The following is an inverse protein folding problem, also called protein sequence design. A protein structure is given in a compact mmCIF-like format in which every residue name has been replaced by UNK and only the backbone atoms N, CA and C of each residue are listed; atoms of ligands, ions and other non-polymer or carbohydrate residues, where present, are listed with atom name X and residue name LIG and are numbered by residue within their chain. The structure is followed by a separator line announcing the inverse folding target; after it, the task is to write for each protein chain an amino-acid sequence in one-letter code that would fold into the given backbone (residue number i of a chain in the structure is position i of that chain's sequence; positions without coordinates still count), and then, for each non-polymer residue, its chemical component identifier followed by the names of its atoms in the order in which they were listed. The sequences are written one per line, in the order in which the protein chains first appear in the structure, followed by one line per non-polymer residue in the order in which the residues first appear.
data_IF_825624725244
#
_entry.id   IF_825624725244
#
_cell.length_a   1.000
_cell.length_b   1.000
_cell.length_c   1.000
_cell.angle_alpha   90.00
_cell.angle_beta   90.00
_cell.angle_gamma   90.00
#
_symmetry.space_group_name_H-M   'P 1'
#
loop_
_entity.id
_entity.type
_entity.pdbx_description
1 polymer ?
#
# COMPACT_ATOMS: atom_id res chain seq x y z
N UNK A 1 -1.14 0.70 -19.00
CA UNK A 1 -2.13 0.91 -18.24
C UNK A 1 -3.18 2.09 -17.85
N UNK A 2 -3.94 2.46 -17.19
CA UNK A 2 -4.81 3.07 -16.52
C UNK A 2 -3.99 4.44 -17.03
N UNK A 3 -3.05 4.54 -16.24
CA UNK A 3 -2.13 6.25 -16.62
C UNK A 3 -2.07 6.82 -17.93
N UNK A 4 -1.37 5.46 -18.77
CA UNK A 4 -1.47 5.70 -20.53
C UNK A 4 -3.34 5.92 -21.27
N UNK A 5 -4.25 5.21 -20.50
CA UNK A 5 -5.19 5.30 -21.37
C UNK A 5 -6.00 6.52 -20.67
N UNK A 6 -5.61 7.04 -19.62
CA UNK A 6 -5.99 8.39 -19.09
C UNK A 6 -4.98 9.64 -20.02
N UNK A 7 -3.69 9.15 -20.11
CA UNK A 7 -3.29 10.15 -21.25
C UNK A 7 -3.47 10.41 -23.21
N UNK A 8 -4.32 8.61 -23.03
CA UNK A 8 -5.12 8.57 -24.30
C UNK A 8 -6.35 9.21 -24.54
N UNK A 9 -6.94 9.31 -23.90
CA UNK A 9 -8.18 10.29 -23.85
C UNK A 9 -7.90 12.30 -23.28
N UNK A 10 -7.15 12.47 -22.24
CA UNK A 10 -7.00 13.51 -22.41
C UNK A 10 -6.05 14.23 -23.38
N UNK A 11 -5.05 13.16 -24.32
CA UNK A 11 -4.94 14.06 -25.49
C UNK A 11 -5.56 13.91 -27.19
N UNK A 12 -6.74 13.15 -26.89
CA UNK A 12 -7.61 12.91 -27.72
C UNK A 12 -8.64 13.92 -27.78
N UNK A 13 -9.20 14.69 -26.07
CA UNK A 13 -10.68 14.97 -26.40
C UNK A 13 -10.37 16.15 -25.39
N UNK A 14 -9.39 16.31 -25.05
CA UNK A 14 -8.86 17.75 -24.11
C UNK A 14 -9.03 17.59 -22.06
N UNK A 15 -8.23 18.47 -21.60
CA UNK A 15 -8.09 17.74 -20.51
C UNK A 15 -9.38 17.84 -19.61
N UNK A 16 -10.46 18.19 -19.75
CA UNK A 16 -11.63 17.19 -19.14
C UNK A 16 -12.68 16.29 -20.14
N UNK A 17 -12.59 15.54 -19.68
CA UNK A 17 -13.11 13.67 -20.54
C UNK A 17 -14.11 12.95 -20.06
N UNK A 18 -15.07 12.86 -20.01
CA UNK A 18 -16.17 11.90 -19.89
C UNK A 18 -15.99 10.77 -20.40
N UNK A 19 -15.90 9.62 -19.61
CA UNK A 19 -15.48 8.16 -19.88
C UNK A 19 -16.64 7.55 -18.92
N UNK A 20 -16.47 5.64 -19.30
CA UNK A 20 -16.75 4.78 -18.85
C UNK A 20 -16.29 3.67 -18.50
N UNK A 21 -16.26 3.73 -17.00
CA UNK A 21 -15.59 2.28 -16.17
C UNK A 21 -16.82 1.67 -15.64
N UNK A 22 -16.85 0.26 -15.81
CA UNK A 22 -17.85 -0.46 -15.51
C UNK A 22 -19.43 -0.25 -15.62
N UNK A 23 -19.62 0.70 -16.66
CA UNK A 23 -20.99 0.92 -16.81
C UNK A 23 -21.42 2.35 -15.97
N UNK A 24 -20.45 2.61 -15.22
CA UNK A 24 -20.06 4.14 -14.29
C UNK A 24 -19.58 5.51 -15.29
N UNK A 25 -20.54 6.41 -15.01
CA UNK A 25 -19.40 7.70 -16.13
C UNK A 25 -18.48 7.95 -15.05
N UNK A 26 -17.09 8.67 -15.09
CA UNK A 26 -15.86 8.59 -14.93
C UNK A 26 -15.41 9.93 -15.57
N UNK A 27 -14.85 10.67 -14.50
CA UNK A 27 -14.06 11.92 -15.14
C UNK A 27 -12.76 11.69 -15.24
N UNK A 28 -11.89 12.00 -16.30
CA UNK A 28 -10.86 11.86 -16.80
C UNK A 28 -10.42 13.52 -16.84
N UNK A 29 -9.79 14.05 -16.03
CA UNK A 29 -9.00 15.53 -15.63
C UNK A 29 -7.74 15.53 -15.71
N UNK A 30 -7.07 16.57 -16.10
CA UNK A 30 -5.50 16.97 -16.14
C UNK A 30 -6.02 18.81 -15.97
N UNK A 31 -6.80 19.20 -15.62
CA UNK A 31 -7.15 21.08 -16.00
C UNK A 31 -6.45 21.08 -14.19
N UNK A 32 -5.66 21.73 -13.74
CA UNK A 32 -5.37 22.43 -12.55
C UNK A 32 -6.28 22.61 -11.45
N UNK A 33 -7.41 23.73 -12.19
CA UNK A 33 -8.16 24.38 -11.46
C UNK A 33 -9.21 23.16 -10.85
N UNK A 34 -9.53 22.05 -11.73
CA UNK A 34 -10.86 21.22 -11.34
C UNK A 34 -9.56 20.22 -10.45
N UNK A 35 -8.67 19.39 -10.54
CA UNK A 35 -8.05 19.10 -9.18
C UNK A 35 -7.71 19.74 -8.10
N UNK A 36 -7.72 21.20 -8.19
CA UNK A 36 -7.57 21.29 -6.90
C UNK A 36 -8.91 21.52 -6.41
N UNK A 37 -9.72 21.55 -7.48
CA UNK A 37 -11.10 21.89 -6.17
C UNK A 37 -11.55 20.55 -5.61
N UNK A 38 -11.66 19.33 -6.57
CA UNK A 38 -11.39 18.24 -6.54
C UNK A 38 -11.23 17.86 -5.04
N UNK A 39 -9.78 17.95 -4.64
CA UNK A 39 -8.90 17.79 -3.66
C UNK A 39 -8.96 18.28 -2.69
N UNK A 40 -9.58 20.16 -2.47
CA UNK A 40 -9.97 20.55 -1.45
C UNK A 40 -11.40 20.80 -0.63
N UNK A 41 -12.14 19.72 -1.75
CA UNK A 41 -13.74 19.32 -1.03
C UNK A 41 -13.70 18.25 -0.23
N UNK A 42 -14.32 18.25 0.93
CA UNK A 42 -14.57 16.79 1.17
C UNK A 42 -15.99 15.91 0.91
N UNK A 43 -16.25 16.25 -0.04
CA UNK A 43 -17.45 15.47 -0.90
C UNK A 43 -16.84 14.62 -1.82
N UNK A 44 -15.54 14.92 -2.37
CA UNK A 44 -14.88 14.04 -3.00
C UNK A 44 -13.87 13.35 -2.19
N UNK A 45 -13.99 13.12 -1.16
CA UNK A 45 -12.49 12.58 0.11
C UNK A 45 -13.29 10.77 0.00
N UNK A 46 -13.40 10.40 -1.29
CA UNK A 46 -13.63 8.82 -1.48
C UNK A 46 -12.41 7.93 -3.17
N UNK A 47 -12.55 7.13 -3.33
CA UNK A 47 -11.97 6.82 -4.12
C UNK A 47 -13.01 5.23 -4.92
N UNK A 48 -12.77 4.91 -6.30
CA UNK A 48 -13.54 4.19 -6.77
C UNK A 48 -12.81 2.67 -7.28
N UNK A 49 -13.37 2.01 -7.54
CA UNK A 49 -12.66 0.52 -7.98
C UNK A 49 -13.98 -0.36 -8.20
N UNK A 50 -13.25 -1.80 -8.78
CA UNK A 50 -14.75 -2.82 -8.68
C UNK A 50 -14.50 -3.77 -7.36
N UNK A 51 -15.51 -3.23 -6.89
CA UNK A 51 -16.08 -4.23 -5.74
C UNK A 51 -15.29 -5.49 -5.37
N UNK A 52 -15.58 -6.13 -6.00
CA UNK A 52 -14.85 -7.83 -6.04
C UNK A 52 -13.67 -7.44 -5.98
N UNK A 53 -12.68 -7.20 -6.86
CA UNK A 53 -11.26 -6.69 -6.61
C UNK A 53 -11.21 -5.95 -5.65
N UNK A 54 -11.65 -4.81 -4.90
CA UNK A 54 -11.55 -4.36 -3.35
C UNK A 54 -11.45 -5.11 -2.36
N UNK A 55 -12.29 -6.49 -2.31
CA UNK A 55 -12.33 -7.39 -1.75
C UNK A 55 -11.94 -8.71 -1.57
N UNK A 56 -11.51 -8.56 -2.75
CA UNK A 56 -10.44 -9.80 -2.96
C UNK A 56 -9.08 -9.18 -2.02
N UNK A 57 -8.41 -8.25 -2.74
CA UNK A 57 -7.35 -7.08 -2.29
C UNK A 57 -7.54 -7.05 -0.22
N UNK A 58 -9.01 -7.43 0.07
CA UNK A 58 -8.86 -6.75 1.51
C UNK A 58 -9.36 -5.05 1.52
N UNK A 59 -9.15 -4.23 0.59
CA UNK A 59 -9.39 -3.03 0.41
C UNK A 59 -10.61 -2.23 0.63
N UNK A 60 -11.80 -3.59 0.26
CA UNK A 60 -13.30 -3.00 0.14
C UNK A 60 -13.35 -2.70 2.05
N UNK A 61 -13.98 -0.94 1.73
CA UNK A 61 -14.18 -0.41 2.94
C UNK A 61 -13.57 -0.94 4.58
N UNK A 62 -12.15 -1.06 3.77
CA UNK A 62 -10.99 -1.69 4.51
C UNK A 62 -9.46 -0.35 4.67
N UNK A 63 -8.84 -0.48 5.40
CA UNK A 63 -7.85 0.21 4.99
C UNK A 63 -8.09 1.96 5.19
N UNK A 64 -6.84 2.71 4.39
CA UNK A 64 -6.90 4.02 3.76
C UNK A 64 -7.03 4.12 2.58
N UNK A 65 -6.17 3.26 1.59
CA UNK A 65 -5.86 3.41 0.49
C UNK A 65 -6.97 3.88 -0.68
N UNK A 66 -8.43 2.47 -0.46
CA UNK A 66 -9.20 2.56 -1.25
C UNK A 66 -10.29 2.28 -0.43
N UNK A 67 -10.30 2.83 1.07
CA UNK A 67 -11.55 2.42 1.45
C UNK A 67 -12.79 3.57 1.41
N UNK A 68 -13.86 2.80 0.50
CA UNK A 68 -14.47 4.01 -0.38
C UNK A 68 -15.75 4.49 0.93
N UNK A 69 -15.65 3.91 2.80
CA UNK A 69 -16.78 3.94 3.40
C UNK A 69 -16.03 4.98 4.27
N UNK A 70 -16.96 6.31 4.20
CA UNK A 70 -16.46 7.74 4.69
C UNK A 70 -16.03 7.31 5.96
N UNK A 71 -16.89 6.97 6.82
CA UNK A 71 -16.90 6.66 8.36
C UNK A 71 -15.82 5.94 8.63
N UNK A 72 -15.30 4.60 7.97
CA UNK A 72 -14.54 3.93 8.45
C UNK A 72 -13.43 4.41 8.27
N UNK A 73 -13.51 5.02 6.97
CA UNK A 73 -11.92 5.87 6.42
C UNK A 73 -11.71 6.89 7.47
N UNK A 74 -12.63 7.92 7.87
CA UNK A 74 -12.40 9.14 8.99
C UNK A 74 -11.80 8.52 10.13
N UNK A 75 -12.43 7.74 10.61
CA UNK A 75 -11.76 6.56 12.03
C UNK A 75 -10.66 5.99 11.83
N UNK A 76 -9.93 5.45 10.29
CA UNK A 76 -8.78 4.87 10.56
C UNK A 76 -7.31 5.79 10.27
N UNK A 77 -8.06 6.83 9.40
CA UNK A 77 -7.12 7.51 8.71
C UNK A 77 -6.01 8.66 9.89
N UNK A 78 -6.77 8.82 11.26
CA UNK A 78 -5.66 9.09 12.10
C UNK A 78 -4.81 8.79 12.52
N UNK A 79 -4.80 7.33 12.73
CA UNK A 79 -3.70 6.72 13.09
C UNK A 79 -2.20 6.38 11.94
N UNK A 80 -2.34 6.65 10.81
CA UNK A 80 -1.91 6.94 9.38
C UNK A 80 -1.43 8.28 9.98
N UNK A 81 -1.85 9.25 10.25
CA UNK A 81 -1.66 10.84 9.97
C UNK A 81 -0.28 11.04 11.33
N UNK A 82 -1.07 10.43 12.38
CA UNK A 82 -0.49 10.37 14.03
C UNK A 82 1.25 9.64 13.56
N UNK A 83 1.15 8.38 12.73
CA UNK A 83 2.22 7.73 12.39
C UNK A 83 3.34 8.56 11.61
N UNK A 84 2.60 9.38 10.61
CA UNK A 84 3.56 9.58 9.58
C UNK A 84 3.77 10.92 9.62
N UNK A 85 3.96 11.79 11.07
CA UNK A 85 4.41 13.38 11.80
C UNK A 85 5.08 13.28 12.54
N UNK A 86 4.61 14.55 13.39
CA UNK A 86 5.59 15.00 14.78
C UNK A 86 6.76 13.90 14.85
N UNK A 87 7.30 13.67 15.84
CA UNK A 87 8.10 12.70 16.36
C UNK A 87 8.29 11.47 15.62
N UNK A 88 7.67 10.93 14.81
CA UNK A 88 7.83 9.51 14.27
C UNK A 88 8.47 10.10 12.75
N UNK A 89 8.02 11.06 12.29
CA UNK A 89 8.60 11.97 11.33
C UNK A 89 10.11 12.15 11.28
N UNK A 90 10.62 12.98 12.84
CA UNK A 90 11.88 13.22 12.82
C UNK A 90 12.69 11.64 12.98
N UNK A 91 12.24 10.67 13.92
CA UNK A 91 12.98 9.52 13.68
C UNK A 91 12.59 8.61 12.39
N UNK A 92 12.31 9.08 11.84
CA UNK A 92 12.37 8.36 9.80
C UNK A 92 13.55 8.63 9.66
N UNK A 93 14.25 9.99 9.70
CA UNK A 93 15.71 10.20 9.05
C UNK A 93 16.89 9.62 9.47
N UNK A 94 16.91 9.69 10.58
CA UNK A 94 18.02 8.24 11.08
C UNK A 94 17.50 7.11 10.95
N UNK A 95 16.61 6.30 10.92
CA UNK A 95 16.11 4.95 10.82
C UNK A 95 16.50 4.93 8.72
N UNK A 96 16.14 5.66 8.11
CA UNK A 96 16.43 5.72 6.90
C UNK A 96 17.98 5.50 6.58
N UNK A 97 18.48 6.38 7.02
CA UNK A 97 20.23 6.48 6.68
C UNK A 97 20.48 4.96 7.50
N UNK A 98 20.57 4.72 8.36
CA UNK A 98 21.06 3.37 9.48
C UNK A 98 20.47 1.96 8.55
N UNK A 99 19.40 2.01 8.06
CA UNK A 99 19.01 1.26 6.86
C UNK A 99 19.74 1.00 5.63
N UNK A 100 19.76 2.60 4.87
CA UNK A 100 20.20 2.69 3.73
C UNK A 100 21.95 2.11 4.13
N UNK A 101 22.76 2.19 5.28
CA UNK A 101 24.13 1.71 5.46
C UNK A 101 24.41 0.72 5.14
N UNK A 102 23.08 -0.06 6.21
CA UNK A 102 23.28 -1.43 6.48
C UNK A 102 23.25 -2.24 4.89
N UNK A 103 22.52 -1.70 3.89
CA UNK A 103 22.41 -2.50 2.69
C UNK A 103 23.54 -2.21 2.00
N UNK A 104 23.95 -1.15 1.98
CA UNK A 104 24.87 -0.69 1.08
C UNK A 104 26.31 -1.30 1.55
N UNK A 105 26.38 -1.92 2.90
CA UNK A 105 27.24 -2.65 3.38
C UNK A 105 27.27 -3.81 3.19
N UNK A 106 25.63 -4.58 2.75
CA UNK A 106 25.82 -6.02 2.32
C UNK A 106 25.72 -5.40 0.69
N UNK A 107 26.47 -4.55 -0.42
CA UNK A 107 25.72 -4.73 -2.10
C UNK A 107 25.75 -5.45 -2.59
N UNK A 108 26.64 -6.90 -1.88
CA UNK A 108 26.89 -8.01 -2.58
C UNK A 108 25.42 -8.93 -2.87
N UNK A 109 24.68 -8.65 -2.24
CA UNK A 109 23.68 -9.40 -2.47
C UNK A 109 23.05 -8.90 -3.08
N UNK A 110 22.73 -8.15 -3.83
CA UNK A 110 22.09 -7.39 -5.12
C UNK A 110 22.95 -7.05 -6.00
N UNK A 111 24.14 -7.86 -6.03
CA UNK A 111 25.23 -7.36 -7.25
C UNK A 111 25.76 -8.47 -7.67
N UNK A 112 25.50 -8.34 -9.30
CA UNK A 112 25.80 -9.58 -9.87
C UNK A 112 27.39 -9.55 -10.33
N UNK A 113 27.52 -10.91 -10.97
CA UNK A 113 28.79 -11.33 -11.03
C UNK A 113 29.74 -9.52 -12.21
N UNK A 114 29.24 -9.42 -12.85
CA UNK A 114 29.53 -8.60 -13.69
C UNK A 114 29.78 -6.95 -12.82
N UNK A 115 29.23 -6.70 -11.91
CA UNK A 115 29.12 -5.99 -10.93
C UNK A 115 27.53 -4.78 -11.04
N UNK A 116 27.12 -4.97 -11.77
CA UNK A 116 25.68 -4.33 -11.99
C UNK A 116 24.55 -5.37 -10.46
N UNK A 117 25.00 -3.38 -9.65
CA UNK A 117 23.41 -3.51 -8.69
C UNK A 117 21.76 -4.04 -9.34
N UNK A 118 21.31 -4.60 -8.71
CA UNK A 118 19.68 -4.64 -8.91
C UNK A 118 19.41 -3.30 -7.90
N UNK A 119 19.74 -1.99 -8.08
CA UNK A 119 18.97 -0.78 -7.67
C UNK A 119 17.55 -1.04 -7.23
N UNK A 120 16.05 -1.68 -7.59
CA UNK A 120 15.28 -1.62 -7.77
C UNK A 120 14.79 -2.93 -6.44
N UNK A 121 15.62 -3.87 -6.62
CA UNK A 121 15.87 -4.95 -5.17
C UNK A 121 16.62 -4.11 -3.83
N UNK A 122 17.45 -3.41 -4.12
CA UNK A 122 18.02 -2.60 -3.35
C UNK A 122 17.28 -1.55 -2.17
N UNK A 123 16.71 -1.15 -3.16
CA UNK A 123 15.77 0.74 -2.38
C UNK A 123 14.07 -0.45 -1.98
N UNK A 124 13.78 -1.84 -2.56
CA UNK A 124 12.35 -2.18 -2.55
C UNK A 124 12.15 -2.83 -0.55
N UNK A 125 13.93 -3.38 -0.12
CA UNK A 125 14.55 -3.66 0.45
C UNK A 125 14.58 -3.09 1.60
N UNK A 126 15.50 -1.87 1.40
CA UNK A 126 15.60 -0.76 2.30
C UNK A 126 14.11 0.05 3.09
N UNK A 127 13.28 0.01 1.78
CA UNK A 127 12.29 0.84 2.54
C UNK A 127 11.34 0.11 3.04
N UNK A 128 11.30 -1.30 2.89
CA UNK A 128 10.53 -2.46 3.49
C UNK A 128 11.13 -2.67 5.48
N UNK A 129 12.24 -2.52 5.32
CA UNK A 129 13.38 -2.52 6.75
C UNK A 129 13.13 -1.12 7.26
N UNK A 130 13.25 -0.32 6.78
CA UNK A 130 12.55 1.21 7.48
C UNK A 130 11.60 1.58 8.07
N UNK A 131 10.16 1.04 6.97
CA UNK A 131 8.73 1.12 7.30
C UNK A 131 8.68 0.02 8.50
N UNK A 132 9.63 -1.38 8.47
CA UNK A 132 9.13 -2.42 9.82
C UNK A 132 9.41 -2.00 10.56
N UNK A 133 11.24 -1.27 10.80
CA UNK A 133 11.35 -0.63 12.23
C UNK A 133 10.32 0.90 12.56
N UNK A 134 10.20 1.31 12.02
CA UNK A 134 9.54 2.18 12.26
C UNK A 134 8.17 2.33 12.77
N UNK A 135 7.27 1.21 12.20
CA UNK A 135 5.93 0.82 12.24
C UNK A 135 5.20 -0.33 13.20
N UNK A 136 6.17 -1.53 12.88
CA UNK A 136 6.12 -2.88 13.18
C UNK A 136 6.67 -3.45 14.32
N UNK A 137 8.10 -2.63 13.83
CA UNK A 137 9.50 -3.68 14.36
C UNK A 137 9.18 -5.21 14.95
N UNK A 138 8.77 -6.07 13.88
CA UNK A 138 8.98 -7.67 14.12
C UNK A 138 10.10 -8.20 13.07
N UNK A 139 10.80 -8.71 13.58
CA UNK A 139 11.66 -9.56 12.62
C UNK A 139 11.24 -10.34 11.73
N UNK A 140 11.67 -9.95 10.26
CA UNK A 140 11.10 -10.84 9.17
C UNK A 140 11.88 -11.23 7.92
N UNK A 141 11.76 -11.69 6.83
CA UNK A 141 12.30 -12.39 5.84
C UNK A 141 12.43 -11.23 4.62
N UNK A 142 12.85 -10.08 4.94
CA UNK A 142 12.68 -9.25 4.03
C UNK A 142 12.46 -9.29 2.10
N UNK A 143 13.65 -10.48 2.18
CA UNK A 143 13.29 -10.45 0.27
C UNK A 143 12.05 -11.77 0.15
N UNK A 144 12.02 -12.39 0.73
CA UNK A 144 10.17 -12.86 0.98
C UNK A 144 8.90 -11.95 0.94
N UNK A 145 8.99 -11.04 2.13
CA UNK A 145 8.69 -10.40 1.87
C UNK A 145 8.39 -9.46 0.75
N UNK A 146 9.40 -8.52 0.27
CA UNK A 146 9.35 -7.48 -0.94
C UNK A 146 8.89 -8.62 -2.53
N UNK A 147 9.14 -9.30 -2.49
CA UNK A 147 8.34 -10.61 -3.53
C UNK A 147 6.90 -10.75 -3.46
N UNK A 148 6.44 -10.90 -2.04
CA UNK A 148 5.03 -10.97 -1.79
C UNK A 148 4.39 -9.54 -2.23
N UNK A 149 4.87 -8.89 -1.26
CA UNK A 149 4.69 -7.07 -1.96
C UNK A 149 4.48 -6.92 -3.07
N UNK A 150 5.26 -7.45 -4.27
CA UNK A 150 5.13 -7.05 -5.49
C UNK A 150 4.06 -7.85 -6.19
N UNK A 151 4.09 -8.92 -5.65
CA UNK A 151 2.98 -10.13 -5.83
C UNK A 151 1.83 -9.28 -6.22
N UNK A 152 1.36 -8.68 -4.45
CA UNK A 152 0.64 -8.58 -4.29
C UNK A 152 -0.34 -6.83 -4.99
N UNK A 153 0.74 -5.83 -5.49
CA UNK A 153 0.68 -4.46 -6.12
C UNK A 153 0.43 -5.27 -7.79
N UNK A 154 0.84 -6.17 -8.41
CA UNK A 154 0.60 -6.78 -9.33
C UNK A 154 -1.22 -6.98 -9.63
N UNK A 155 -1.52 -7.87 -8.46
CA UNK A 155 -2.61 -8.37 -8.09
C UNK A 155 -3.43 -7.20 -7.79
N UNK A 156 -3.24 -5.92 -7.21
CA UNK A 156 -3.99 -4.45 -7.29
C UNK A 156 -4.22 -3.87 -8.35
N UNK A 157 -3.09 -4.00 -9.52
CA UNK A 157 -3.17 -2.82 -10.23
C UNK A 157 -3.91 -3.87 -11.84
N UNK A 158 -3.87 -5.05 -11.05
CA UNK A 158 -5.14 -5.87 -12.28
C UNK A 158 -6.06 -6.05 -11.88
N UNK A 159 -6.32 -6.07 -10.82
CA UNK A 159 -8.20 -6.11 -10.44
C UNK A 159 -8.60 -5.30 -10.21
N UNK A 160 -8.48 -3.97 -9.91
CA UNK A 160 -8.56 -2.47 -9.14
C UNK A 160 -9.72 -2.13 -9.95
N UNK A 161 -9.93 -2.25 -11.34
CA UNK A 161 -10.86 -2.06 -12.46
C UNK A 161 -11.73 -2.79 -13.12
N UNK A 162 -11.37 -3.92 -12.83
CA UNK A 162 -11.73 -5.16 -13.80
C UNK A 162 -13.14 -5.30 -13.74
N UNK A 163 -14.14 -5.44 -14.86
CA UNK A 163 -15.77 -5.47 -14.61
C UNK A 163 -15.98 -6.89 -13.86
N UNK A 164 -17.20 -7.18 -13.81
CA UNK A 164 -17.93 -7.87 -12.85
C UNK A 164 -17.97 -9.73 -13.40
N UNK A 165 -17.49 -9.56 -14.87
CA UNK A 165 -17.44 -10.81 -15.68
C UNK A 165 -16.48 -11.27 -15.24
N UNK A 166 -15.44 -10.65 -14.91
CA UNK A 166 -13.83 -11.52 -14.63
C UNK A 166 -13.64 -11.82 -14.01
N UNK A 167 -14.72 -11.51 -12.57
CA UNK A 167 -14.33 -12.69 -11.60
C UNK A 167 -15.36 -13.63 -11.65
N UNK A 168 -16.12 -13.91 -12.47
CA UNK A 168 -17.09 -15.14 -12.60
C UNK A 168 -16.33 -16.10 -13.13
N UNK A 169 -14.70 -16.04 -14.09
CA UNK A 169 -14.46 -16.70 -14.80
C UNK A 169 -13.17 -17.09 -13.43
N UNK A 170 -13.03 -17.92 -12.74
CA UNK A 170 -12.03 -18.22 -11.71
C UNK A 170 -10.93 -18.20 -11.70
N UNK A 171 -10.53 -19.52 -12.77
CA UNK A 171 -8.71 -19.30 -13.64
C UNK A 171 -8.62 -18.16 -13.90
N UNK A 172 -9.31 -17.16 -14.35
CA UNK A 172 -8.32 -15.67 -14.65
C UNK A 172 -7.99 -14.64 -13.56
N UNK A 173 -8.86 -14.91 -12.42
CA UNK A 173 -8.47 -13.94 -11.25
C UNK A 173 -7.72 -14.89 -10.28
N UNK A 174 -7.09 -16.32 -10.27
CA UNK A 174 -6.48 -17.52 -9.61
C UNK A 174 -5.15 -16.85 -8.88
N UNK A 175 -4.25 -16.44 -10.56
CA UNK A 175 -3.21 -15.91 -10.10
C UNK A 175 -3.01 -15.07 -8.89
N UNK A 176 -3.60 -13.85 -9.24
CA UNK A 176 -3.84 -12.89 -8.43
C UNK A 176 -4.47 -12.94 -7.02
N UNK A 177 -5.22 -13.88 -6.74
CA UNK A 177 -5.78 -14.22 -5.40
C UNK A 177 -4.73 -15.22 -4.65
N UNK A 178 -4.16 -15.71 -5.24
CA UNK A 178 -2.70 -16.40 -4.34
C UNK A 178 -1.72 -16.03 -3.79
N UNK A 179 -1.24 -14.71 -5.07
CA UNK A 179 -0.50 -13.42 -4.80
C UNK A 179 -0.93 -12.42 -3.34
N UNK A 180 -2.45 -12.46 -3.17
CA UNK A 180 -3.35 -11.45 -2.27
C UNK A 180 -2.94 -12.71 -0.81
N UNK A 181 -3.33 -13.95 -0.92
CA UNK A 181 -3.44 -14.74 -0.07
C UNK A 181 -1.83 -14.90 0.58
N UNK A 182 -0.97 -14.97 -0.21
CA UNK A 182 0.75 -15.14 0.42
C UNK A 182 0.88 -13.96 1.09
N UNK A 183 0.34 -12.21 0.66
CA UNK A 183 0.99 -11.50 1.50
C UNK A 183 0.71 -11.51 2.67
N UNK A 184 -0.69 -11.41 2.87
CA UNK A 184 -1.56 -11.36 3.77
C UNK A 184 -1.45 -12.33 5.22
N UNK A 185 -1.01 -13.74 4.91
CA UNK A 185 -0.93 -14.70 5.54
C UNK A 185 0.53 -14.18 6.21
N UNK A 186 1.80 -13.97 5.34
CA UNK A 186 3.07 -13.73 5.91
C UNK A 186 2.28 -12.48 6.96
N UNK A 187 1.98 -11.40 6.88
CA UNK A 187 1.87 -9.95 7.06
C UNK A 187 0.85 -10.23 8.71
N UNK A 188 -0.17 -11.05 8.30
CA UNK A 188 -0.75 -12.07 9.49
C UNK A 188 -0.11 -12.63 10.90
N UNK A 189 1.07 -13.34 10.49
CA UNK A 189 1.77 -13.78 11.37
C UNK A 189 2.73 -12.78 11.91
N UNK A 190 3.13 -11.45 11.35
CA UNK A 190 4.05 -10.61 11.60
C UNK A 190 3.20 -9.81 12.45
N UNK A 191 1.52 -9.66 12.78
CA UNK A 191 0.75 -9.52 13.48
C UNK A 191 0.41 -10.04 14.52
N UNK A 192 0.32 -11.24 14.87
CA UNK A 192 0.28 -12.35 15.71
C UNK A 192 0.97 -12.12 16.96
N UNK A 193 2.45 -12.39 16.19
CA UNK A 193 4.00 -12.00 16.96
C UNK A 193 3.73 -10.37 17.64
N UNK A 194 3.49 -9.43 17.26
CA UNK A 194 3.17 -8.32 17.64
C UNK A 194 2.10 -7.97 18.53
N UNK A 195 0.96 -8.99 18.44
CA UNK A 195 -0.15 -9.04 19.75
C UNK A 195 0.75 -9.83 20.28
N UNK A 196 1.15 -10.80 20.31
CA UNK A 196 1.97 -11.41 21.76
C UNK A 196 3.05 -10.92 22.46
N UNK A 197 4.02 -9.95 22.05
CA UNK A 197 4.42 -9.21 22.50
C UNK A 197 4.02 -7.83 23.22
N UNK A 198 3.25 -7.13 22.56
CA UNK A 198 2.17 -6.29 23.31
C UNK A 198 1.71 -6.58 24.71
N UNK A 199 1.00 -8.22 24.61
CA UNK A 199 0.38 -8.74 25.83
C UNK A 199 1.29 -9.27 26.85
N UNK A 200 2.42 -9.31 26.71
CA UNK A 200 3.67 -9.81 27.17
C UNK A 200 4.38 -8.63 27.78
N UNK A 201 4.18 -7.53 27.43
CA UNK A 201 5.40 -6.60 27.96
C UNK A 201 5.38 -5.85 29.83
N UNK A 202 6.34 -5.91 30.07
CA UNK A 202 6.17 -5.19 31.27
C UNK A 202 6.00 -3.93 31.45
N UNK A 203 6.51 -3.66 29.99
CA UNK A 203 5.97 -1.71 29.84
C UNK A 203 5.85 -1.48 28.70
N UNK A 204 4.70 -0.93 28.62
CA UNK A 204 4.31 -0.51 26.87
C UNK A 204 4.62 0.92 26.10
N UNK A 205 5.11 1.55 27.17
CA UNK A 205 5.18 3.05 26.67
C UNK A 205 7.02 3.47 26.20
N UNK A 206 7.81 2.30 26.37
CA UNK A 206 9.13 2.49 25.58
C UNK A 206 9.08 1.69 23.89
N UNK A 207 7.28 1.21 23.52
CA UNK A 207 7.04 0.65 22.45
C UNK A 207 6.27 0.77 21.91
N UNK A 208 5.47 1.88 21.94
CA UNK A 208 4.00 2.31 21.09
C UNK A 208 4.57 3.52 19.75
N UNK A 209 4.18 2.30 18.54
CA UNK A 209 4.60 2.02 17.39
C UNK A 209 2.79 2.10 16.78
N UNK A 210 2.96 2.40 15.31
CA UNK A 210 1.53 2.40 14.58
C UNK A 210 0.83 1.01 15.03
N UNK A 211 1.54 0.05 14.86
CA UNK A 211 0.91 -1.04 14.89
C UNK A 211 0.33 -1.17 16.72
N UNK A 212 1.14 -1.23 17.36
CA UNK A 212 0.79 -0.93 18.64
C UNK A 212 -0.82 -0.01 18.84
N UNK A 213 -0.43 1.14 18.41
CA UNK A 213 -1.62 1.87 18.16
C UNK A 213 -3.07 1.29 18.05
N UNK A 214 -2.44 0.40 16.92
CA UNK A 214 -4.26 0.27 16.08
C UNK A 214 -4.52 -1.04 17.02
N UNK A 215 -3.51 -1.98 17.22
CA UNK A 215 -3.97 -3.42 18.01
C UNK A 215 -4.92 -3.24 19.81
N UNK A 216 -4.10 -1.67 20.42
CA UNK A 216 -4.86 -1.40 21.47
C UNK A 216 -6.39 -0.58 20.81
N UNK A 217 -6.64 -0.38 19.85
CA UNK A 217 -7.67 0.59 19.67
C UNK A 217 -8.72 -0.75 18.98
N UNK A 218 -8.15 -1.88 18.85
CA UNK A 218 -9.20 -2.80 18.19
C UNK A 218 -10.13 -3.47 19.57
#
# INVERSE_FOLDING_TARGET
GLGSACNYYNKMYGEFVRVWISGEETLVISKSSSTFHIMKHDHYSSRFGSTFGLQYMGMHENGVIFNNNPAVWKALRPFFVKASSGPSLARMVTVCVESVNNHLDRLDEVTNALGHVNVLTLMRRTMLDASNTLFLRIPLDEKNIVLKIQGYFDAWQALLIKPNIFFKISWLSRKHQKSIKELRDAVGILAEEKRHRIFTAEKLEDHVDFATDLILAE
#
